data_IF_282750655872
#
_entry.id   IF_282750655872
#
_cell.length_a   1.000
_cell.length_b   1.000
_cell.length_c   1.000
_cell.angle_alpha   90.00
_cell.angle_beta   90.00
_cell.angle_gamma   90.00
#
_symmetry.space_group_name_H-M   'P 1'
#
loop_
_entity.id
_entity.type
_entity.pdbx_description
1 polymer ?
#
# COMPACT_ATOMS: atom_id res chain seq x y z
N UNK A 1 17.49 -13.77 0.10
CA UNK A 1 17.91 -13.79 1.97
C UNK A 1 16.95 -13.84 2.57
N UNK A 2 16.74 -15.11 3.26
CA UNK A 2 15.80 -15.69 4.31
C UNK A 2 14.85 -14.71 4.97
N UNK A 3 13.68 -14.61 5.31
CA UNK A 3 13.00 -13.76 6.05
C UNK A 3 13.35 -14.52 7.85
N UNK A 4 13.31 -13.46 8.67
CA UNK A 4 13.42 -14.24 9.98
C UNK A 4 11.66 -14.25 10.58
N UNK A 5 11.26 -15.14 10.88
CA UNK A 5 10.15 -15.20 11.05
C UNK A 5 9.92 -15.87 12.63
N UNK A 6 11.02 -15.96 13.66
CA UNK A 6 10.61 -16.14 15.06
C UNK A 6 10.82 -15.31 15.20
N UNK A 7 10.84 -14.06 15.31
CA UNK A 7 10.95 -12.60 15.80
C UNK A 7 9.76 -11.92 15.95
N UNK A 8 9.39 -10.97 16.32
CA UNK A 8 7.99 -10.45 16.85
C UNK A 8 7.80 -9.84 15.49
N UNK A 9 8.44 -9.00 15.08
CA UNK A 9 8.48 -8.23 13.41
C UNK A 9 9.52 -9.53 12.63
N UNK A 10 8.52 -9.62 11.51
CA UNK A 10 9.55 -10.50 10.81
C UNK A 10 10.42 -9.70 9.75
N UNK A 11 11.29 -9.83 9.48
CA UNK A 11 12.30 -9.23 8.74
C UNK A 11 13.65 -9.57 8.42
N UNK A 12 13.93 -9.38 7.33
CA UNK A 12 15.41 -9.58 6.48
C UNK A 12 16.56 -8.42 6.99
N UNK A 13 16.51 -7.57 7.82
CA UNK A 13 17.40 -6.13 8.11
C UNK A 13 18.47 -6.35 9.22
N UNK A 14 18.19 -7.74 10.10
CA UNK A 14 19.32 -8.38 11.02
C UNK A 14 18.96 -7.24 12.52
N UNK A 15 17.29 -7.21 12.58
CA UNK A 15 16.80 -6.45 13.56
C UNK A 15 16.98 -7.02 15.21
N UNK A 16 17.47 -7.85 15.32
CA UNK A 16 17.54 -8.48 16.57
C UNK A 16 18.99 -8.07 16.95
N UNK A 17 19.57 -7.84 16.04
CA UNK A 17 21.36 -6.44 16.12
C UNK A 17 20.86 -5.57 16.84
N UNK A 18 20.37 -4.44 16.31
CA UNK A 18 19.96 -3.15 16.82
C UNK A 18 18.40 -3.36 17.76
N UNK A 19 19.34 -3.61 19.23
CA UNK A 19 18.14 -3.59 20.20
C UNK A 19 17.63 -2.69 20.59
N UNK A 20 18.00 -1.30 20.10
CA UNK A 20 17.43 0.31 20.13
C UNK A 20 16.30 0.38 19.27
N UNK A 21 16.36 0.30 18.00
CA UNK A 21 15.86 0.53 16.93
C UNK A 21 14.30 -0.81 17.22
N UNK A 22 15.02 -1.98 17.81
CA UNK A 22 13.92 -2.98 17.95
C UNK A 22 12.92 -2.74 19.06
N UNK A 23 13.49 -2.26 19.54
CA UNK A 23 12.49 -1.95 21.30
C UNK A 23 11.74 -0.29 20.31
N UNK A 24 12.00 0.67 19.55
CA UNK A 24 11.71 1.49 19.30
C UNK A 24 10.25 1.27 18.08
N UNK A 25 10.31 0.09 17.41
CA UNK A 25 9.42 -0.15 16.69
C UNK A 25 8.74 -1.31 17.65
N UNK A 26 8.83 -2.10 18.48
CA UNK A 26 8.13 -2.68 18.94
C UNK A 26 7.28 -2.11 20.09
N UNK A 27 8.03 -0.54 20.52
CA UNK A 27 7.04 0.54 20.94
C UNK A 27 5.85 1.38 19.87
N UNK A 28 5.72 1.19 19.08
CA UNK A 28 5.38 1.85 18.00
C UNK A 28 4.63 1.17 17.85
N UNK A 29 4.63 -0.67 17.58
CA UNK A 29 3.44 -1.38 16.82
C UNK A 29 2.07 -1.67 18.12
N UNK A 30 1.67 -1.35 19.24
CA UNK A 30 0.67 -1.42 19.66
C UNK A 30 -0.26 -0.57 19.06
N UNK A 31 0.36 1.04 18.73
CA UNK A 31 -0.13 2.51 18.34
C UNK A 31 -0.89 2.07 16.84
N UNK A 32 -0.17 1.31 16.05
CA UNK A 32 -0.10 0.75 14.54
C UNK A 32 -1.47 -0.90 14.80
N UNK A 33 -1.52 -1.31 15.44
CA UNK A 33 -2.69 -2.03 15.91
C UNK A 33 -3.99 -1.78 16.42
N UNK A 34 -4.17 -0.51 17.48
CA UNK A 34 -5.13 0.20 17.97
C UNK A 34 -5.26 1.11 16.53
N UNK A 35 -4.64 1.76 15.45
CA UNK A 35 -4.85 2.39 14.46
C UNK A 35 -5.46 1.24 13.62
N UNK A 36 -5.14 0.13 13.37
CA UNK A 36 -5.74 -0.68 12.36
C UNK A 36 -6.90 -1.61 12.61
N UNK A 37 -7.57 -1.65 14.49
CA UNK A 37 -8.67 -1.71 15.06
C UNK A 37 -9.58 -0.99 15.04
N UNK A 38 -9.25 0.65 15.06
CA UNK A 38 -10.22 1.47 14.38
C UNK A 38 -10.39 1.84 12.96
N UNK A 39 -9.54 1.70 11.85
CA UNK A 39 -9.16 2.09 10.73
C UNK A 39 -9.68 1.20 9.98
N UNK A 40 -8.93 0.09 9.75
CA UNK A 40 -8.96 -1.09 9.26
C UNK A 40 -10.36 -1.69 9.18
N UNK A 41 -10.07 -2.60 8.51
CA UNK A 41 -11.87 -3.19 8.03
C UNK A 41 -12.79 -3.66 8.47
N UNK A 42 -13.99 -2.76 7.93
CA UNK A 42 -15.08 -2.63 9.74
C UNK A 42 -15.65 -3.68 9.45
N UNK A 43 -15.81 -4.56 11.18
CA UNK A 43 -16.41 -5.43 11.88
C UNK A 43 -15.88 -6.89 11.25
N UNK A 44 -14.48 -6.90 10.83
CA UNK A 44 -13.96 -8.10 10.15
C UNK A 44 -12.85 -8.84 11.41
N UNK A 45 -12.69 -8.19 12.03
CA UNK A 45 -11.37 -8.27 12.91
C UNK A 45 -11.15 -9.93 13.60
N UNK A 46 -12.45 -10.42 13.87
CA UNK A 46 -12.62 -12.11 14.00
C UNK A 46 -12.39 -13.10 13.04
N UNK A 47 -12.49 -12.73 11.39
CA UNK A 47 -12.70 -13.46 9.96
C UNK A 47 -11.28 -13.82 9.68
N UNK A 48 -11.52 -15.26 10.24
CA UNK A 48 -10.07 -16.43 8.97
C UNK A 48 -9.73 -16.07 7.65
N UNK A 49 -8.49 -15.32 7.02
CA UNK A 49 -8.89 -14.80 5.90
C UNK A 49 -7.62 -15.52 5.24
N UNK A 50 -7.75 -15.74 3.85
CA UNK A 50 -6.56 -16.48 2.87
C UNK A 50 -5.89 -15.47 2.39
N UNK A 51 -4.66 -15.14 3.24
CA UNK A 51 -3.62 -13.88 2.72
C UNK A 51 -2.72 -14.56 2.32
N UNK A 52 -1.99 -13.66 1.52
CA UNK A 52 -0.46 -14.18 1.10
C UNK A 52 0.24 -13.52 2.43
N UNK A 53 1.60 -13.83 2.46
CA UNK A 53 2.67 -13.07 3.89
C UNK A 53 4.17 -13.64 2.91
N UNK A 54 4.79 -12.71 2.85
CA UNK A 54 5.82 -12.43 2.23
C UNK A 54 7.27 -13.31 3.11
N UNK A 55 7.66 -14.51 2.79
CA UNK A 55 8.85 -15.34 3.28
C UNK A 55 9.86 -15.51 2.85
N UNK A 56 10.38 -14.54 1.34
CA UNK A 56 11.58 -13.99 1.26
C UNK A 56 11.37 -12.63 0.41
N UNK A 57 12.24 -12.16 -0.56
CA UNK A 57 12.47 -11.18 -1.27
C UNK A 57 12.94 -11.64 -2.69
N UNK A 58 12.83 -13.00 -2.81
CA UNK A 58 13.86 -13.32 -3.85
C UNK A 58 12.67 -13.69 -4.64
N UNK A 59 12.75 -13.27 -6.18
CA UNK A 59 12.12 -13.86 -7.29
C UNK A 59 11.10 -15.20 -7.46
N UNK A 60 11.96 -16.13 -6.91
CA UNK A 60 11.73 -17.10 -7.18
C UNK A 60 10.28 -18.05 -6.19
N UNK A 61 10.09 -17.38 -5.24
CA UNK A 61 9.11 -17.79 -4.12
C UNK A 61 9.13 -16.97 -2.78
N UNK A 62 8.50 -15.60 -3.10
CA UNK A 62 8.62 -14.69 -1.93
C UNK A 62 7.74 -14.86 -1.45
N UNK A 63 6.91 -15.54 -1.17
CA UNK A 63 5.23 -15.91 -0.56
C UNK A 63 4.73 -17.05 0.09
N UNK A 64 4.00 -16.74 1.08
CA UNK A 64 3.28 -18.32 1.50
C UNK A 64 1.75 -17.49 1.73
N UNK A 65 0.80 -18.62 1.16
CA UNK A 65 -0.61 -18.27 1.57
C UNK A 65 -1.20 -18.96 2.83
N UNK A 66 -2.21 -18.44 3.57
CA UNK A 66 -2.78 -19.36 5.00
C UNK A 66 -3.75 -18.54 5.24
N UNK A 67 -4.67 -19.21 6.31
CA UNK A 67 -5.68 -18.48 6.80
C UNK A 67 -5.01 -17.95 8.09
N UNK A 68 -5.23 -16.57 8.34
CA UNK A 68 -5.06 -15.59 9.62
C UNK A 68 -6.06 -14.32 10.13
N UNK A 69 -6.39 -13.60 10.98
CA UNK A 69 -6.90 -13.20 11.01
C UNK A 69 -5.93 -11.90 10.70
N UNK A 70 -6.73 -10.91 10.16
CA UNK A 70 -5.97 -9.58 9.87
C UNK A 70 -5.22 -9.06 11.14
N UNK A 71 -5.61 -8.78 12.60
CA UNK A 71 -4.99 -8.54 13.46
C UNK A 71 -3.94 -8.86 13.97
N UNK A 72 -3.80 -10.54 13.80
CA UNK A 72 -2.42 -11.27 13.66
C UNK A 72 -1.49 -11.39 12.29
N UNK A 73 -1.55 -10.65 11.55
CA UNK A 73 -1.20 -10.47 10.30
C UNK A 73 0.28 -10.22 10.61
N UNK A 74 1.37 -11.11 10.15
CA UNK A 74 2.49 -10.92 10.35
C UNK A 74 3.15 -9.81 9.68
N UNK A 75 2.52 -8.12 9.53
CA UNK A 75 3.72 -7.27 9.10
C UNK A 75 5.38 -7.23 9.32
N UNK A 76 6.22 -7.05 8.21
CA UNK A 76 7.27 -7.17 8.42
C UNK A 76 8.09 -6.20 7.55
N UNK A 77 9.02 -6.23 8.02
CA UNK A 77 10.11 -5.49 7.14
C UNK A 77 11.52 -5.84 6.59
N UNK A 78 11.42 -5.83 4.63
CA UNK A 78 11.93 -6.23 3.89
C UNK A 78 12.30 -5.33 3.06
N UNK A 79 13.57 -5.51 2.55
CA UNK A 79 14.43 -4.82 1.71
C UNK A 79 15.00 -5.85 0.71
N UNK A 80 15.25 -5.64 -0.42
CA UNK A 80 15.95 -5.84 -1.38
C UNK A 80 17.04 -5.99 -1.15
N UNK A 81 17.88 -7.26 -1.50
CA UNK A 81 19.30 -7.43 -1.51
C UNK A 81 20.07 -6.22 -1.70
N UNK A 82 21.13 -5.86 -1.32
CA UNK A 82 22.22 -4.85 -1.44
C UNK A 82 23.00 -5.72 -2.92
N UNK A 83 23.08 -4.30 -3.63
CA UNK A 83 23.93 -4.84 -4.88
C UNK A 83 25.33 -4.18 -4.39
N UNK A 84 26.18 -5.17 -4.23
CA UNK A 84 28.05 -4.77 -3.95
C UNK A 84 28.14 -3.57 -4.87
N UNK A 85 29.10 -2.44 -4.27
CA UNK A 85 29.75 -1.05 -5.02
C UNK A 85 28.42 -0.53 -5.68
N UNK A 86 26.97 -0.51 -5.44
CA UNK A 86 26.08 0.36 -6.23
C UNK A 86 26.39 1.90 -6.09
N UNK A 87 26.14 2.47 -7.11
CA UNK A 87 26.59 3.77 -7.69
C UNK A 87 25.72 4.06 -8.01
N UNK A 88 25.53 6.02 -7.53
CA UNK A 88 24.44 6.75 -7.96
C UNK A 88 24.14 6.97 -9.16
N UNK A 89 23.37 6.39 -9.60
CA UNK A 89 22.51 6.58 -11.32
C UNK A 89 22.70 7.96 -12.31
N UNK A 90 22.64 9.21 -11.73
CA UNK A 90 21.80 10.76 -11.59
C UNK A 90 22.49 11.61 -10.84
N UNK A 91 22.14 12.86 -11.35
CA UNK A 91 22.48 14.16 -11.01
C UNK A 91 23.40 13.77 -10.45
N UNK A 92 23.86 15.21 -9.39
CA UNK A 92 25.06 15.90 -9.18
C UNK A 92 26.60 14.97 -8.60
N UNK A 93 25.63 13.44 -7.42
CA UNK A 93 26.61 12.99 -7.53
C UNK A 93 26.47 11.40 -8.26
N UNK A 94 26.35 11.68 -9.54
CA UNK A 94 26.37 10.31 -10.53
C UNK A 94 27.82 9.71 -10.03
N UNK A 95 27.67 8.36 -10.51
CA UNK A 95 29.17 7.82 -10.09
C UNK A 95 29.96 7.68 -8.31
N UNK A 96 29.46 8.36 -7.94
CA UNK A 96 29.39 8.63 -6.57
C UNK A 96 28.68 7.09 -5.76
N UNK A 97 29.52 6.57 -4.69
CA UNK A 97 29.39 5.12 -3.98
C UNK A 97 27.62 5.83 -4.24
N UNK A 98 26.45 5.05 -4.41
CA UNK A 98 25.23 5.10 -2.63
C UNK A 98 25.50 5.26 -1.66
N UNK A 99 24.19 6.11 -0.84
CA UNK A 99 24.46 6.12 0.39
C UNK A 99 23.97 5.42 1.10
N UNK A 100 24.42 4.88 2.52
CA UNK A 100 23.82 3.92 3.53
C UNK A 100 22.92 4.20 4.55
N UNK A 101 23.54 6.07 4.91
CA UNK A 101 22.99 6.78 5.58
C UNK A 101 22.62 8.24 5.24
N UNK A 102 21.97 8.70 5.89
CA UNK A 102 21.26 9.73 5.08
C UNK A 102 22.19 11.33 5.18
N UNK A 103 22.97 11.67 4.09
CA UNK A 103 23.41 13.03 4.46
C UNK A 103 22.61 13.78 4.88
N UNK A 104 23.83 14.61 6.43
CA UNK A 104 23.00 15.10 6.56
C UNK A 104 22.11 17.30 5.70
N UNK A 105 22.78 17.42 4.67
CA UNK A 105 22.48 18.47 4.19
C UNK A 105 20.93 17.86 3.42
N UNK A 106 21.07 16.58 3.26
CA UNK A 106 19.28 15.98 2.15
C UNK A 106 18.24 15.75 3.49
N UNK A 107 19.12 15.64 4.70
CA UNK A 107 18.40 14.89 5.60
C UNK A 107 16.50 15.55 5.69
N UNK A 108 15.90 16.45 5.41
CA UNK A 108 14.77 17.38 5.68
C UNK A 108 13.50 17.10 4.50
N UNK A 109 14.56 16.92 3.39
CA UNK A 109 13.89 16.59 1.91
C UNK A 109 13.55 15.02 2.20
N UNK A 110 14.66 14.04 2.65
CA UNK A 110 14.44 12.79 2.02
C UNK A 110 13.47 12.51 3.38
N UNK A 111 13.45 13.13 4.44
CA UNK A 111 12.26 12.43 5.48
C UNK A 111 10.78 13.17 4.88
N UNK A 112 10.60 14.36 4.65
CA UNK A 112 9.41 14.39 3.99
C UNK A 112 8.97 13.69 2.88
N UNK A 113 10.14 13.18 1.74
CA UNK A 113 9.93 12.01 1.19
C UNK A 113 9.16 10.91 1.58
N UNK A 114 9.76 10.25 2.42
CA UNK A 114 9.59 8.89 3.46
C UNK A 114 8.32 9.25 3.94
N UNK A 115 7.72 10.00 4.45
CA UNK A 115 6.99 10.87 5.22
C UNK A 115 5.33 10.74 3.93
N UNK A 116 5.35 11.71 2.99
CA UNK A 116 4.46 11.99 1.96
C UNK A 116 4.35 10.50 1.47
N UNK A 117 5.19 9.52 1.24
CA UNK A 117 5.00 8.24 0.85
C UNK A 117 4.09 7.46 1.55
N UNK A 118 4.69 7.46 2.60
CA UNK A 118 4.00 6.46 4.01
C UNK A 118 2.79 7.30 4.70
N UNK A 119 2.18 8.33 3.67
CA UNK A 119 0.86 8.99 4.59
C UNK A 119 0.23 8.29 3.27
N UNK A 120 0.45 8.00 2.29
CA UNK A 120 -0.73 7.49 0.89
C UNK A 120 -0.97 6.22 1.71
N UNK A 121 -0.16 5.04 2.61
CA UNK A 121 -0.72 3.57 2.60
C UNK A 121 -1.76 3.52 4.08
N UNK A 122 -1.86 3.95 5.08
CA UNK A 122 -3.26 4.60 5.79
C UNK A 122 -4.18 4.94 5.34
N UNK A 123 -4.03 5.98 4.65
CA UNK A 123 -5.01 6.63 3.97
C UNK A 123 -5.46 5.54 2.92
N UNK A 124 -5.13 4.79 1.92
CA UNK A 124 -5.59 3.77 1.63
C UNK A 124 -6.86 2.66 2.29
N UNK A 125 -6.45 2.60 3.10
CA UNK A 125 -7.06 1.45 4.15
C UNK A 125 -8.26 2.20 4.39
N UNK A 126 -8.35 3.60 5.14
CA UNK A 126 -8.81 4.15 5.72
C UNK A 126 -10.22 4.68 4.99
N UNK A 127 -9.68 4.94 3.69
CA UNK A 127 -10.65 5.28 2.36
C UNK A 127 -11.71 3.87 2.22
N UNK A 128 -10.99 2.84 2.07
CA UNK A 128 -11.45 1.56 1.74
C UNK A 128 -12.41 0.50 2.83
N UNK A 129 -12.26 0.97 4.44
CA UNK A 129 -12.69 0.32 5.46
C UNK A 129 -14.12 -0.40 5.43
N UNK A 130 -14.81 0.44 4.54
CA UNK A 130 -16.45 0.01 4.52
C UNK A 130 -16.85 -1.02 3.71
N UNK A 131 -16.05 -1.22 2.57
CA UNK A 131 -16.27 -1.67 1.59
C UNK A 131 -16.64 -3.12 1.83
N UNK A 132 -16.04 -4.04 2.70
CA UNK A 132 -15.88 -5.20 2.77
C UNK A 132 -17.96 -5.84 3.55
N UNK A 133 -18.08 -4.27 3.23
CA UNK A 133 -19.96 -4.53 3.94
C UNK A 133 -20.42 -5.07 2.71
N UNK A 134 -20.01 -4.60 1.85
CA UNK A 134 -20.90 -4.41 0.01
C UNK A 134 -20.49 -5.51 -0.78
N UNK A 135 -19.43 -6.16 -0.19
CA UNK A 135 -18.28 -7.28 -1.13
C UNK A 135 -19.38 -7.79 -2.76
N UNK A 136 -18.89 -7.99 -3.49
CA UNK A 136 -18.97 -8.51 -4.75
C UNK A 136 -19.25 -10.28 -4.50
N UNK A 137 -18.53 -10.87 -3.61
CA UNK A 137 -17.68 -11.94 -3.75
C UNK A 137 -16.81 -12.34 -2.78
N UNK A 138 -16.80 -13.36 -2.44
CA UNK A 138 -15.49 -14.08 -1.05
C UNK A 138 -14.03 -13.73 -1.95
N UNK A 139 -14.08 -13.86 -2.90
CA UNK A 139 -12.48 -13.83 -4.01
C UNK A 139 -12.23 -12.00 -3.66
N UNK A 140 -13.88 -11.17 -4.34
CA UNK A 140 -13.08 -9.86 -3.85
C UNK A 140 -12.51 -8.91 -2.78
N UNK A 141 -13.78 -9.54 -1.89
CA UNK A 141 -13.33 -9.31 0.03
C UNK A 141 -12.05 -10.10 -0.12
N UNK A 142 -11.48 -10.84 -0.10
CA UNK A 142 -10.11 -11.67 0.09
C UNK A 142 -9.15 -10.40 -0.50
N UNK A 143 -9.79 -10.11 -1.58
CA UNK A 143 -8.13 -9.33 -2.49
C UNK A 143 -8.20 -7.68 -1.80
N UNK A 144 -9.67 -7.54 -1.45
CA UNK A 144 -9.68 -6.20 -0.64
C UNK A 144 -9.08 -6.36 0.43
N UNK A 145 -8.84 -7.61 1.24
CA UNK A 145 -7.91 -7.32 2.36
C UNK A 145 -6.39 -7.92 1.95
N UNK A 146 -6.23 -8.64 1.28
CA UNK A 146 -5.12 -8.65 0.54
C UNK A 146 -4.17 -6.93 0.23
N UNK A 147 -5.11 -6.16 -0.45
CA UNK A 147 -4.34 -5.03 -0.35
C UNK A 147 -4.33 -3.92 0.68
N UNK A 148 -5.33 -4.03 1.99
CA UNK A 148 -5.01 -3.43 2.83
C UNK A 148 -4.12 -4.01 3.81
N UNK A 149 -3.90 -5.13 3.87
CA UNK A 149 -2.96 -5.36 4.99
C UNK A 149 -1.28 -5.30 4.34
N UNK A 150 -1.42 -5.46 2.97
CA UNK A 150 -0.09 -4.82 2.15
C UNK A 150 0.02 -3.32 2.07
N UNK A 151 -0.59 -2.48 2.36
CA UNK A 151 -0.73 -1.27 2.45
C UNK A 151 -0.30 -0.79 3.73
N UNK A 152 -0.60 -1.63 4.61
CA UNK A 152 -0.50 -1.86 6.45
C UNK A 152 1.01 -2.17 6.21
N UNK A 153 1.65 -3.00 5.37
CA UNK A 153 3.00 -3.39 5.41
C UNK A 153 3.66 -1.93 4.86
N UNK A 154 3.42 -1.43 3.71
CA UNK A 154 4.17 -0.12 3.19
C UNK A 154 4.14 1.02 4.39
N UNK A 155 3.28 1.12 5.32
CA UNK A 155 3.25 2.13 6.37
C UNK A 155 4.68 1.62 7.30
N UNK A 156 4.47 0.45 7.66
CA UNK A 156 5.68 -0.52 8.31
C UNK A 156 7.06 -0.16 7.69
N UNK A 157 6.96 -0.35 6.11
CA UNK A 157 8.18 -0.35 5.56
C UNK A 157 9.19 1.47 5.56
N UNK A 158 7.69 2.38 5.42
CA UNK A 158 8.47 3.41 5.21
C UNK A 158 8.67 4.52 7.34
N UNK A 159 7.90 3.69 8.07
CA UNK A 159 7.62 3.95 9.58
C UNK A 159 9.41 3.21 9.75
N UNK A 160 10.00 1.88 9.84
CA UNK A 160 11.17 1.68 9.99
C UNK A 160 12.52 2.57 9.24
N UNK A 161 11.83 3.08 8.25
CA UNK A 161 12.91 3.75 7.69
C UNK A 161 13.64 5.09 8.53
N UNK A 162 11.94 5.61 8.96
CA UNK A 162 12.24 6.95 9.57
C UNK A 162 12.84 6.65 11.05
N UNK A 163 12.40 5.08 11.80
CA UNK A 163 12.82 4.84 13.26
C UNK A 163 14.73 4.74 12.74
N UNK A 164 15.12 4.45 12.13
CA UNK A 164 16.41 3.79 11.71
C UNK A 164 17.29 4.92 11.63
N UNK A 165 16.96 6.07 10.36
CA UNK A 165 18.19 7.00 10.19
C UNK A 165 17.44 8.38 10.38
N UNK A 166 16.24 8.77 10.65
CA UNK A 166 15.49 10.11 11.34
C UNK A 166 15.78 10.38 12.50
N UNK A 167 16.40 8.88 13.60
CA UNK A 167 16.55 9.20 15.00
C UNK A 167 14.53 9.91 15.76
N UNK A 168 15.40 11.29 16.53
CA UNK A 168 13.55 11.49 17.22
C UNK A 168 12.65 12.06 16.50
N UNK A 169 13.14 12.87 15.17
CA UNK A 169 12.31 13.15 14.14
C UNK A 169 11.44 12.60 13.64
N UNK A 170 11.71 11.01 13.04
CA UNK A 170 11.45 9.84 13.09
C UNK A 170 10.28 9.49 13.56
N UNK A 171 11.16 9.07 14.79
CA UNK A 171 9.75 8.72 16.08
C UNK A 171 8.55 9.80 16.03
N UNK A 172 8.53 10.58 15.42
CA UNK A 172 7.81 11.63 15.44
C UNK A 172 6.73 11.96 14.69
N UNK A 173 7.26 11.34 13.56
CA UNK A 173 7.10 11.85 12.28
C UNK A 173 5.50 10.56 11.41
N UNK A 174 6.40 8.85 12.25
CA UNK A 174 5.57 7.76 12.40
C UNK A 174 4.77 7.76 14.07
N UNK A 175 4.52 8.50 14.44
CA UNK A 175 3.58 9.14 15.44
C UNK A 175 2.46 9.93 14.44
N UNK A 176 2.97 10.93 14.07
CA UNK A 176 1.90 12.02 13.41
C UNK A 176 1.37 10.97 12.31
N UNK A 177 1.86 10.39 11.54
CA UNK A 177 1.61 9.38 10.33
C UNK A 177 0.01 8.50 11.00
N UNK A 178 0.27 8.05 11.94
CA UNK A 178 -0.94 7.72 12.75
C UNK A 178 -2.31 8.43 13.15
N UNK A 179 -1.53 9.83 13.30
CA UNK A 179 -2.53 10.66 14.11
C UNK A 179 -3.49 11.17 12.98
N UNK A 180 -3.11 11.11 11.53
CA UNK A 180 -3.88 12.05 10.50
C UNK A 180 -4.63 10.75 10.01
N UNK A 181 -5.66 11.38 9.34
CA UNK A 181 -6.86 10.19 9.20
C UNK A 181 -7.61 10.87 7.74
N UNK A 182 -8.40 10.01 6.69
CA UNK A 182 -8.45 10.78 5.56
C UNK A 182 -9.94 11.41 5.66
N UNK A 183 -9.89 12.50 5.43
CA UNK A 183 -11.10 13.09 5.22
C UNK A 183 -11.51 13.63 6.80
N UNK A 184 -10.62 13.68 7.37
CA UNK A 184 -10.59 14.56 9.07
C UNK A 184 -10.34 16.35 8.34
N UNK A 185 -10.68 16.61 9.63
CA UNK A 185 -11.28 18.12 9.60
C UNK A 185 -9.94 19.16 10.12
N UNK A 186 -9.51 17.95 11.16
CA UNK A 186 -8.60 18.99 11.45
C UNK A 186 -7.11 18.06 11.28
N UNK A 187 -7.09 17.38 11.04
CA UNK A 187 -5.77 16.37 10.83
C UNK A 187 -5.85 15.45 9.57
N UNK A 188 -6.45 15.91 8.31
CA UNK A 188 -6.20 15.18 6.66
C UNK A 188 -5.05 14.46 6.93
N UNK A 189 -5.46 13.66 5.95
CA UNK A 189 -4.17 13.25 4.83
C UNK A 189 -3.12 14.38 4.13
N UNK A 190 -1.87 14.05 3.60
CA UNK A 190 -1.59 14.84 3.21
C UNK A 190 -1.85 15.11 1.63
N UNK A 191 -2.09 14.52 1.10
CA UNK A 191 -2.36 14.22 -0.62
C UNK A 191 -4.08 14.55 -0.44
N UNK A 192 -4.55 15.62 -1.19
CA UNK A 192 -5.81 15.64 -1.58
C UNK A 192 -6.47 14.38 -2.00
N UNK A 193 -6.10 13.45 -2.99
CA UNK A 193 -7.04 12.41 -3.69
C UNK A 193 -6.69 11.36 -2.62
N UNK A 194 -6.04 11.33 -1.18
CA UNK A 194 -6.60 10.30 -0.40
C UNK A 194 -6.70 10.95 0.84
N UNK A 195 -7.68 11.59 0.77
CA UNK A 195 -8.99 12.62 1.40
C UNK A 195 -9.98 12.40 1.03
N UNK A 196 -9.83 11.72 -0.36
CA UNK A 196 -11.59 11.30 -1.25
C UNK A 196 -12.30 10.29 -0.77
N UNK A 197 -13.49 10.30 -0.77
CA UNK A 197 -14.13 9.12 -0.40
C UNK A 197 -13.81 7.55 -1.58
N UNK A 198 -14.02 6.49 -0.97
CA UNK A 198 -14.05 5.40 -1.57
C UNK A 198 -15.34 4.70 -1.76
N UNK A 199 -16.41 5.34 -2.10
CA UNK A 199 -17.63 4.93 -1.75
C UNK A 199 -18.63 3.55 -2.31
N UNK A 200 -17.53 3.28 -3.28
CA UNK A 200 -18.16 1.85 -3.88
C UNK A 200 -17.26 1.12 -4.71
N UNK A 201 -17.41 0.10 -5.01
CA UNK A 201 -16.61 -1.23 -5.86
C UNK A 201 -16.36 -0.35 -6.77
N UNK A 202 -16.85 0.33 -7.58
CA UNK A 202 -16.87 0.48 -8.91
C UNK A 202 -15.23 1.63 -8.71
N UNK A 203 -15.50 2.53 -7.37
CA UNK A 203 -14.27 3.57 -7.38
C UNK A 203 -13.13 2.33 -6.54
N UNK A 204 -13.35 1.76 -5.75
CA UNK A 204 -12.60 0.90 -5.60
C UNK A 204 -11.20 0.10 -6.67
N UNK A 205 -12.33 -0.66 -7.69
CA UNK A 205 -11.17 -0.69 -8.85
C UNK A 205 -10.72 -0.33 -9.47
N UNK A 206 -11.36 1.05 -9.41
CA UNK A 206 -10.77 2.48 -10.62
C UNK A 206 -9.74 3.29 -9.59
N UNK A 207 -9.42 2.91 -7.88
CA UNK A 207 -8.64 3.44 -7.31
C UNK A 207 -7.16 3.05 -7.35
N UNK A 208 -7.85 1.31 -7.58
CA UNK A 208 -6.47 0.51 -6.97
C UNK A 208 -5.92 0.20 -8.73
N UNK A 209 -6.88 0.68 -9.89
CA UNK A 209 -6.16 0.66 -11.39
C UNK A 209 -5.32 2.17 -11.80
N UNK A 210 -5.81 3.15 -11.24
CA UNK A 210 -4.78 4.65 -11.19
C UNK A 210 -4.32 4.98 -9.85
N UNK A 211 -4.77 5.29 -9.04
CA UNK A 211 -3.97 5.42 -8.00
C UNK A 211 -3.05 4.71 -7.17
N UNK A 212 -3.53 3.55 -7.06
CA UNK A 212 -2.18 2.94 -6.82
C UNK A 212 -0.82 2.45 -8.07
N UNK A 213 -1.39 2.85 -9.03
CA UNK A 213 -0.48 3.20 -10.34
C UNK A 213 0.38 4.69 -9.97
N UNK A 214 -0.31 5.52 -9.69
CA UNK A 214 0.97 6.73 -9.36
C UNK A 214 1.94 6.34 -7.92
N UNK A 215 0.94 5.31 -7.42
CA UNK A 215 2.43 4.72 -6.12
C UNK A 215 3.44 3.79 -6.68
N UNK A 216 3.03 3.19 -8.05
CA UNK A 216 3.92 2.53 -8.66
C UNK A 216 5.26 3.27 -9.22
N UNK A 217 4.79 4.78 -9.85
CA UNK A 217 5.34 5.65 -10.52
C UNK A 217 6.26 6.13 -9.17
N UNK A 218 5.98 7.17 -8.27
CA UNK A 218 6.70 7.22 -6.87
C UNK A 218 7.57 6.01 -6.42
N UNK A 219 7.28 5.20 -6.28
CA UNK A 219 7.84 3.68 -5.57
C UNK A 219 9.14 3.08 -6.60
N UNK A 220 8.79 3.46 -8.40
CA UNK A 220 10.33 3.49 -9.52
C UNK A 220 11.41 4.20 -9.24
N UNK A 221 10.52 5.33 -9.19
CA UNK A 221 11.43 6.74 -9.27
C UNK A 221 12.52 6.65 -7.75
N UNK A 222 11.41 6.31 -7.10
CA UNK A 222 12.51 6.01 -5.71
C UNK A 222 13.40 4.87 -5.63
N UNK A 223 12.85 4.18 -6.34
CA UNK A 223 14.28 3.02 -6.48
C UNK A 223 15.06 3.27 -7.09
N UNK A 224 15.18 4.68 -7.62
CA UNK A 224 16.73 4.50 -7.73
C UNK A 224 17.38 5.67 -7.09
N UNK A 225 16.71 6.58 -5.86
CA UNK A 225 17.27 6.81 -4.68
C UNK A 225 18.97 6.65 -4.63
N UNK A 226 19.79 7.90 -4.45
CA UNK A 226 21.16 7.36 -4.16
C UNK A 226 21.17 7.23 -2.52
N UNK A 227 20.09 7.40 -1.88
CA UNK A 227 19.41 6.57 -0.30
C UNK A 227 19.24 5.30 -0.52
N UNK A 228 20.64 4.53 -0.88
CA UNK A 228 20.21 3.16 -0.97
C UNK A 228 19.18 1.76 -0.15
N UNK A 229 19.07 1.89 1.40
CA UNK A 229 17.76 1.81 1.87
C UNK A 229 16.30 2.13 1.47
N UNK A 230 16.48 3.36 1.18
CA UNK A 230 14.75 3.48 0.76
C UNK A 230 14.48 3.04 -0.52
N UNK A 231 15.80 2.93 -1.48
CA UNK A 231 15.72 2.37 -2.51
C UNK A 231 15.27 1.08 -3.09
N UNK A 232 16.03 0.33 -1.95
CA UNK A 232 15.68 -1.53 -1.35
C UNK A 232 14.64 -1.90 -1.02
N UNK A 233 14.07 -0.73 -0.24
CA UNK A 233 12.71 -0.78 0.52
C UNK A 233 11.43 -0.65 -0.43
N UNK A 234 11.82 0.49 -1.40
CA UNK A 234 10.71 0.61 -2.71
C UNK A 234 10.37 -0.46 -4.19
N UNK A 235 12.02 -0.95 -4.21
CA UNK A 235 12.19 -2.53 -5.16
C UNK A 235 11.27 -3.08 -4.59
N UNK A 236 11.24 -3.67 -3.45
CA UNK A 236 10.26 -4.93 -2.74
C UNK A 236 9.09 -4.26 -2.85
N UNK A 237 8.63 -3.27 -2.28
CA UNK A 237 7.22 -3.03 -2.41
C UNK A 237 6.28 -3.05 -3.80
N UNK A 238 7.01 -2.19 -4.89
CA UNK A 238 6.74 -2.93 -6.24
C UNK A 238 6.35 -3.98 -6.39
N UNK A 239 7.08 -5.46 -5.83
CA UNK A 239 6.42 -6.26 -5.95
C UNK A 239 4.72 -6.61 -5.36
N UNK A 240 4.98 -5.86 -4.41
CA UNK A 240 3.45 -6.21 -3.92
C UNK A 240 2.40 -5.03 -4.70
N UNK A 241 2.69 -3.92 -4.98
CA UNK A 241 2.18 -2.80 -6.07
C UNK A 241 1.74 -3.65 -7.22
N UNK A 242 2.33 -4.94 -7.62
CA UNK A 242 1.99 -5.74 -8.96
C UNK A 242 0.51 -6.05 -8.76
N UNK A 243 0.12 -6.51 -7.57
CA UNK A 243 -0.75 -7.01 -7.42
C UNK A 243 -2.35 -6.17 -6.92
N UNK A 244 -2.04 -4.96 -6.06
CA UNK A 244 -3.20 -3.96 -6.58
C UNK A 244 -3.31 -3.32 -7.82
N UNK A 245 -2.71 -3.28 -8.80
CA UNK A 245 -3.16 -3.13 -10.17
C UNK A 245 -3.62 -4.22 -10.67
N UNK A 246 -3.20 -5.46 -10.43
CA UNK A 246 -4.12 -6.19 -10.82
C UNK A 246 -5.69 -6.62 -10.50
N UNK A 247 -5.67 -6.25 -9.24
CA UNK A 247 -7.14 -5.93 -8.69
C UNK A 247 -7.99 -5.13 -9.14
N UNK A 248 -7.74 -3.92 -9.59
CA UNK A 248 -8.16 -2.73 -10.33
C UNK A 248 -8.24 -3.11 -11.50
N UNK A 249 -7.17 -3.28 -12.33
CA UNK A 249 -7.56 -4.33 -13.83
C UNK A 249 -8.65 -4.87 -14.21
N UNK A 250 -8.42 -6.63 -13.12
CA UNK A 250 -9.37 -7.11 -13.28
C UNK A 250 -10.73 -7.08 -12.68
N UNK A 251 -11.31 -5.96 -11.96
CA UNK A 251 -12.13 -5.83 -11.03
C UNK A 251 -13.08 -4.72 -12.04
N UNK A 252 -12.19 -3.69 -13.03
CA UNK A 252 -13.35 -2.88 -13.98
C UNK A 252 -13.45 -4.20 -15.52
N UNK A 253 -12.65 -5.37 -15.86
CA UNK A 253 -12.76 -5.35 -17.10
C UNK A 253 -13.68 -6.68 -16.26
N UNK A 254 -14.20 -7.29 -15.23
CA UNK A 254 -14.91 -8.10 -14.92
C UNK A 254 -16.30 -7.04 -15.07
N UNK A 255 -16.74 -5.85 -14.86
CA UNK A 255 -17.80 -5.24 -14.78
C UNK A 255 -18.14 -5.36 -16.46
N UNK A 256 -17.26 -4.34 -17.21
CA UNK A 256 -17.27 -4.34 -18.40
C UNK A 256 -17.62 -5.52 -19.38
N UNK A 257 -17.40 -7.00 -19.04
CA UNK A 257 -17.36 -8.31 -19.30
C UNK A 257 -19.17 -8.41 -19.05
N UNK A 258 -19.78 -8.30 -17.75
CA UNK A 258 -20.82 -8.35 -17.37
C UNK A 258 -21.55 -7.61 -17.77
N UNK A 259 -21.37 -6.29 -18.22
CA UNK A 259 -22.70 -5.19 -18.97
C UNK A 259 -22.68 -5.59 -19.95
N UNK A 260 -21.10 -5.77 -21.27
CA UNK A 260 -21.62 -6.85 -22.34
C UNK A 260 -22.32 -7.86 -22.95
N UNK A 261 -21.74 -8.76 -21.45
CA UNK A 261 -23.17 -9.92 -21.91
C UNK A 261 -24.73 -9.60 -22.07
N UNK A 262 -24.84 -8.56 -20.67
CA UNK A 262 -26.67 -8.41 -20.72
C UNK A 262 -26.97 -7.65 -22.38
N UNK A 263 -26.01 -6.34 -22.31
CA UNK A 263 -25.87 -5.40 -23.55
C UNK A 263 -26.42 -6.78 -25.25
N UNK A 264 -25.45 -7.67 -25.20
CA UNK A 264 -25.74 -8.98 -26.37
C UNK A 264 -26.81 -9.58 -25.71
N UNK A 265 -27.10 -10.22 -24.45
CA UNK A 265 -28.44 -10.96 -24.37
C UNK A 265 -29.79 -9.90 -24.57
N UNK A 266 -29.74 -8.90 -24.43
CA UNK A 266 -30.57 -8.33 -24.18
C UNK A 266 -31.02 -7.37 -25.66
N UNK A 267 -30.01 -7.36 -26.08
CA UNK A 267 -29.66 -6.45 -27.60
C UNK A 267 -29.83 -5.49 -27.69
N UNK A 268 -29.37 -4.52 -26.41
CA UNK A 268 -29.84 -3.22 -26.20
C UNK A 268 -28.61 -2.43 -25.72
N UNK A 269 -28.21 -1.34 -25.82
CA UNK A 269 -26.80 -0.51 -25.73
C UNK A 269 -27.34 0.61 -24.93
N UNK A 270 -28.86 0.65 -24.18
CA UNK A 270 -29.77 1.76 -24.19
C UNK A 270 -29.49 2.07 -22.69
N UNK A 271 -28.78 2.94 -21.82
CA UNK A 271 -28.29 2.86 -20.41
C UNK A 271 -29.36 2.52 -19.63
N UNK A 272 -30.62 3.01 -19.86
CA UNK A 272 -31.88 3.37 -19.31
C UNK A 272 -32.12 1.44 -18.81
N UNK A 273 -32.51 1.32 -20.12
CA UNK A 273 -32.65 -0.29 -19.59
C UNK A 273 -31.62 -0.92 -19.13
N UNK A 274 -30.22 -0.99 -19.33
CA UNK A 274 -29.20 -1.73 -18.84
C UNK A 274 -29.16 -1.47 -16.75
N UNK A 275 -29.23 0.16 -16.68
CA UNK A 275 -29.55 0.51 -15.67
C UNK A 275 -30.96 -0.80 -14.32
N UNK A 276 -32.05 -0.35 -15.38
CA UNK A 276 -32.85 -1.56 -15.02
C UNK A 276 -32.86 -3.14 -14.60
N UNK A 277 -31.31 -3.91 -15.63
CA UNK A 277 -31.39 -5.04 -15.88
C UNK A 277 -30.14 -4.93 -14.40
N UNK A 278 -29.83 -4.38 -13.70
CA UNK A 278 -28.77 -4.04 -12.66
C UNK A 278 -27.37 -4.19 -12.88
N UNK A 279 -27.49 -4.11 -14.20
CA UNK A 279 -25.87 -3.31 -14.78
C UNK A 279 -25.59 -2.00 -14.60
N UNK A 280 -23.97 -1.84 -14.64
CA UNK A 280 -23.52 -0.67 -15.08
C UNK A 280 -23.23 -0.15 -16.24
N UNK A 281 -24.26 0.50 -16.62
CA UNK A 281 -23.50 1.15 -18.33
C UNK A 281 -22.03 1.75 -18.39
N UNK A 282 -21.78 0.91 -20.33
CA UNK A 282 -20.38 1.73 -20.08
C UNK A 282 -19.97 2.87 -20.01
N UNK A 283 -20.67 4.34 -20.32
CA UNK A 283 -21.23 5.50 -20.28
C UNK A 283 -20.66 6.32 -18.94
N UNK A 284 -21.10 5.26 -17.66
CA UNK A 284 -21.62 5.51 -16.46
C UNK A 284 -19.61 5.05 -15.91
N UNK A 285 -19.52 4.09 -16.58
CA UNK A 285 -18.10 3.41 -16.39
C UNK A 285 -17.04 3.84 -16.73
N UNK A 286 -17.14 5.25 -18.04
CA UNK A 286 -16.21 6.06 -18.50
C UNK A 286 -16.01 7.35 -18.05
N UNK A 287 -17.35 7.65 -17.32
CA UNK A 287 -17.12 8.87 -16.17
C UNK A 287 -16.62 8.07 -14.76
N UNK A 288 -16.60 7.30 -14.65
CA UNK A 288 -15.90 7.06 -13.12
C UNK A 288 -14.41 7.16 -13.52
N UNK A 289 -13.54 6.27 -14.49
CA UNK A 289 -12.66 6.46 -15.36
C UNK A 289 -11.98 7.81 -15.50
N UNK A 290 -12.63 8.88 -16.04
CA UNK A 290 -12.77 10.23 -16.22
C UNK A 290 -12.27 10.94 -14.50
N UNK A 291 -13.16 10.63 -13.62
CA UNK A 291 -13.08 11.11 -12.40
C UNK A 291 -11.04 10.33 -11.80
N UNK A 292 -11.45 9.31 -12.01
CA UNK A 292 -9.88 8.67 -11.10
C UNK A 292 -9.03 8.74 -11.74
N UNK A 293 -9.00 8.97 -12.88
CA UNK A 293 -7.59 9.55 -13.85
C UNK A 293 -7.31 11.20 -13.93
N UNK A 294 -8.33 12.10 -13.41
CA UNK A 294 -8.20 13.57 -13.42
C UNK A 294 -7.61 13.72 -11.62
N UNK A 295 -7.87 12.73 -10.78
CA UNK A 295 -7.51 13.66 -9.69
C UNK A 295 -6.52 12.68 -8.79
N UNK A 296 -6.26 11.38 -9.81
CA UNK A 296 -5.10 10.72 -9.75
C UNK A 296 -3.52 11.74 -10.48
#
# INVERSE_FOLDING_TARGET
>A
MNIDYDQRIPNNVDLVSDKTLQRALEHWQPEFLRWWGEMGPEGTAQFDVYLRTATSVDQAGWAQFGYVKMPDYRWGIFLNPAEPDRKIGFGAHRGAPAWQEVPGEYRSNLRRIIVTQGDTEPASVEQQRHLGLTCPSMYDLRNLFQVNVEEGRHLWAMVYLLHRYFGRDGREEAEALLARRSGDADNPRILGAFNERTPDWLSFFMFTFFTDRDGKFQLSALTESAFDPLARTTRFMLTEEGHHMFVGRNGIRRIIERTAEVMVGERTDDPARLRALGVIDLPTIQRYLNFHSSVT
#
